data_IF_062760597750
#
_entry.id   IF_062760597750
#
_cell.length_a   1.000
_cell.length_b   1.000
_cell.length_c   1.000
_cell.angle_alpha   90.00
_cell.angle_beta   90.00
_cell.angle_gamma   90.00
#
_symmetry.space_group_name_H-M   'P 1'
#
loop_
_entity.id
_entity.type
_entity.pdbx_description
1 polymer ?
#
# COMPACT_ATOMS: atom_id res chain seq x y z
N UNK A 1 -13.22 -27.09 9.82
CA UNK A 1 -13.34 -26.66 10.61
C UNK A 1 -14.23 -25.13 10.75
N UNK A 2 -15.23 -25.16 11.62
CA UNK A 2 -16.00 -24.15 11.57
C UNK A 2 -15.66 -22.78 12.60
N UNK A 3 -15.08 -21.46 12.01
CA UNK A 3 -14.99 -20.55 12.32
C UNK A 3 -16.26 -20.01 13.54
N UNK A 4 -15.49 -19.79 15.03
CA UNK A 4 -16.61 -19.53 15.91
C UNK A 4 -17.66 -18.29 15.58
N UNK A 5 -18.84 -18.86 16.71
CA UNK A 5 -19.51 -17.50 16.10
C UNK A 5 -19.56 -15.95 16.31
N UNK A 6 -18.71 -15.81 16.68
CA UNK A 6 -18.38 -14.32 16.88
C UNK A 6 -17.22 -13.88 15.90
N UNK A 7 -16.54 -14.80 15.44
CA UNK A 7 -15.51 -14.61 13.78
C UNK A 7 -16.46 -14.39 12.78
N UNK A 8 -17.65 -15.28 12.46
CA UNK A 8 -18.52 -15.41 12.07
C UNK A 8 -19.58 -14.01 11.64
N UNK A 9 -19.40 -13.74 12.75
CA UNK A 9 -20.63 -12.23 12.93
C UNK A 9 -19.75 -11.45 12.47
N UNK A 10 -18.43 -11.35 13.30
CA UNK A 10 -17.57 -10.06 13.09
C UNK A 10 -17.18 -10.04 11.43
N UNK A 11 -17.24 -11.21 10.57
CA UNK A 11 -16.55 -11.23 8.96
C UNK A 11 -18.00 -10.94 8.49
N UNK A 12 -18.98 -11.36 8.52
CA UNK A 12 -20.63 -11.10 8.10
C UNK A 12 -20.95 -9.47 8.34
N UNK A 13 -20.54 -8.79 9.40
CA UNK A 13 -20.13 -7.38 9.65
C UNK A 13 -19.54 -6.66 8.44
N UNK A 14 -17.67 -7.06 8.46
CA UNK A 14 -17.12 -6.70 7.73
C UNK A 14 -17.83 -6.36 6.32
N UNK A 15 -18.13 -7.73 6.01
CA UNK A 15 -18.48 -7.50 4.48
C UNK A 15 -19.67 -7.24 4.60
N UNK A 16 -21.16 -6.69 5.26
CA UNK A 16 -21.49 -5.69 5.07
C UNK A 16 -21.15 -4.45 4.78
N UNK A 17 -20.72 -3.75 5.19
CA UNK A 17 -20.12 -2.81 5.52
C UNK A 17 -19.02 -2.53 4.16
N UNK A 18 -18.22 -3.56 3.92
CA UNK A 18 -17.23 -3.30 2.01
C UNK A 18 -18.69 -3.48 1.39
N UNK A 19 -19.41 -3.60 1.53
CA UNK A 19 -20.01 -3.81 0.53
C UNK A 19 -21.25 -2.62 0.20
N UNK A 20 -21.76 -1.96 1.44
CA UNK A 20 -22.53 -0.60 1.99
C UNK A 20 -22.13 0.68 2.00
N UNK A 21 -20.29 0.59 2.38
CA UNK A 21 -19.43 1.33 2.38
C UNK A 21 -17.78 1.25 1.98
N UNK A 22 -17.85 0.75 0.69
CA UNK A 22 -16.52 0.38 0.47
C UNK A 22 -15.48 1.03 0.30
N UNK A 23 -15.48 2.37 0.20
CA UNK A 23 -14.49 3.41 -0.05
C UNK A 23 -14.16 3.45 1.75
N UNK A 24 -15.20 3.64 2.91
CA UNK A 24 -14.44 3.76 4.31
C UNK A 24 -13.85 2.57 4.86
N UNK A 25 -14.81 1.40 4.81
CA UNK A 25 -13.91 -0.22 4.77
C UNK A 25 -12.50 -0.08 4.48
N UNK A 26 -12.15 -0.04 3.14
CA UNK A 26 -10.96 -0.46 2.68
C UNK A 26 -10.10 0.81 2.87
N UNK A 27 -10.20 2.29 3.26
CA UNK A 27 -9.90 3.25 3.95
C UNK A 27 -9.54 2.71 5.52
N UNK A 28 -10.36 2.40 5.83
CA UNK A 28 -9.55 1.76 7.63
C UNK A 28 -9.14 0.91 7.77
N UNK A 29 -9.33 -0.29 6.50
CA UNK A 29 -8.17 -1.44 6.75
C UNK A 29 -6.90 -1.24 6.06
N UNK A 30 -6.81 -0.16 5.45
CA UNK A 30 -5.70 0.16 4.70
C UNK A 30 -4.88 0.90 5.87
N UNK A 31 -5.34 1.78 6.70
CA UNK A 31 -4.85 2.75 7.63
C UNK A 31 -4.53 1.85 8.47
N UNK A 32 -5.18 0.31 9.44
CA UNK A 32 -4.73 -0.58 10.34
C UNK A 32 -3.65 -1.24 9.79
N UNK A 33 -3.56 -2.03 8.49
CA UNK A 33 -2.65 -2.47 7.40
C UNK A 33 -0.99 -1.37 7.66
N UNK A 34 -1.85 -0.59 7.14
CA UNK A 34 -0.23 0.69 6.96
C UNK A 34 0.62 1.00 8.33
N UNK A 35 -0.15 1.54 9.26
CA UNK A 35 0.41 1.52 11.01
C UNK A 35 1.08 0.58 11.02
N UNK A 36 0.14 -0.86 10.91
CA UNK A 36 0.88 -2.26 12.06
C UNK A 36 2.41 -2.65 10.99
N UNK A 37 1.69 -2.03 9.55
CA UNK A 37 3.51 -2.46 8.29
C UNK A 37 4.45 -1.78 9.08
N UNK A 38 3.79 -0.43 9.45
CA UNK A 38 5.66 0.55 9.83
C UNK A 38 5.95 0.34 11.06
N UNK A 39 5.10 -0.14 12.13
CA UNK A 39 5.25 -0.54 13.45
C UNK A 39 6.45 -1.71 13.26
N UNK A 40 5.97 -2.77 12.67
CA UNK A 40 6.52 -3.89 12.16
C UNK A 40 7.92 -3.27 11.59
N UNK A 41 8.00 -3.00 10.79
CA UNK A 41 9.68 -2.08 9.98
C UNK A 41 10.32 -1.27 11.07
N UNK A 42 9.81 -1.08 12.13
CA UNK A 42 10.57 -0.44 13.28
C UNK A 42 10.89 -1.57 14.13
N UNK A 43 9.87 -2.30 14.63
CA UNK A 43 10.72 -3.17 15.32
C UNK A 43 11.87 -4.09 14.93
N UNK A 44 11.60 -4.56 13.31
CA UNK A 44 12.44 -5.19 12.33
C UNK A 44 13.85 -4.04 12.57
N UNK A 45 14.14 -3.12 12.42
CA UNK A 45 15.28 -1.93 12.24
C UNK A 45 15.60 -1.94 13.78
N UNK A 46 15.52 -2.88 14.83
CA UNK A 46 16.11 -2.46 16.35
C UNK A 46 15.85 -1.64 17.14
N UNK A 47 14.76 -1.08 16.29
CA UNK A 47 14.22 0.56 17.17
C UNK A 47 13.79 0.55 18.52
N UNK A 48 14.31 0.95 19.46
CA UNK A 48 13.97 1.16 20.77
C UNK A 48 12.76 1.08 21.68
N UNK A 49 12.68 2.80 21.02
CA UNK A 49 11.65 3.70 20.58
C UNK A 49 10.72 3.38 19.21
N UNK A 50 9.56 3.58 19.64
CA UNK A 50 8.69 4.15 18.14
C UNK A 50 8.81 5.54 17.93
N UNK A 51 9.08 5.70 15.90
CA UNK A 51 8.54 6.69 15.71
C UNK A 51 7.03 7.32 15.82
N UNK A 52 6.75 7.50 16.54
CA UNK A 52 4.82 7.94 16.49
C UNK A 52 4.75 8.31 15.61
N UNK A 53 5.17 9.63 15.41
CA UNK A 53 4.74 10.81 13.70
C UNK A 53 4.89 9.93 12.47
N UNK A 54 5.83 8.64 12.39
CA UNK A 54 5.71 8.12 11.27
C UNK A 54 5.01 6.79 11.08
N UNK A 55 4.70 6.61 12.38
CA UNK A 55 3.78 5.72 12.60
C UNK A 55 2.17 6.40 12.25
N UNK A 56 1.75 7.47 12.89
CA UNK A 56 0.79 8.47 12.21
C UNK A 56 0.61 8.62 10.57
N UNK A 57 2.07 9.06 10.32
CA UNK A 57 1.94 9.56 9.14
C UNK A 57 1.08 8.58 7.99
N UNK A 58 1.75 7.01 8.33
CA UNK A 58 1.65 5.85 7.47
C UNK A 58 -0.04 5.19 7.37
N UNK A 59 -0.17 5.83 8.66
CA UNK A 59 -1.64 5.69 9.27
C UNK A 59 -2.99 6.76 8.54
N UNK A 60 -2.48 8.20 8.21
CA UNK A 60 -3.16 8.74 7.46
C UNK A 60 -2.70 8.27 6.13
N UNK A 61 -1.85 7.88 5.57
CA UNK A 61 -1.95 7.83 4.48
C UNK A 61 -2.52 6.65 4.05
N UNK A 62 -2.49 5.76 4.66
CA UNK A 62 -3.83 4.40 4.44
C UNK A 62 -5.03 5.39 4.46
N UNK A 63 -5.24 5.52 5.44
CA UNK A 63 -7.22 6.00 5.75
C UNK A 63 -7.23 7.25 4.34
N UNK A 64 -6.56 8.37 4.16
CA UNK A 64 -6.76 8.69 2.55
C UNK A 64 -6.68 8.51 1.70
N UNK A 65 -5.56 7.52 1.47
CA UNK A 65 -5.23 7.22 0.11
C UNK A 65 -5.70 5.86 -0.46
N UNK A 66 -5.59 4.89 0.67
CA UNK A 66 -5.00 3.72 1.01
C UNK A 66 -6.37 2.72 0.26
N UNK A 67 -7.75 3.92 0.80
CA UNK A 67 -9.04 2.61 0.53
C UNK A 67 -9.54 3.72 -1.55
N UNK A 68 -9.56 4.69 -1.15
CA UNK A 68 -10.41 6.19 -1.87
C UNK A 68 -9.10 5.95 -3.04
N UNK A 69 -7.82 6.08 -3.68
CA UNK A 69 -7.65 5.98 -4.24
C UNK A 69 -7.77 4.48 -5.66
N UNK A 70 -7.10 3.05 -5.08
CA UNK A 70 -7.80 2.13 -5.61
C UNK A 70 -9.24 1.95 -5.80
N UNK A 71 -9.75 2.79 -4.97
CA UNK A 71 -11.17 2.11 -5.34
C UNK A 71 -12.16 2.89 -6.65
N UNK A 72 -11.37 4.40 -6.82
CA UNK A 72 -11.91 5.34 -7.68
C UNK A 72 -10.86 4.77 -9.07
N UNK A 73 -9.80 4.33 -9.22
CA UNK A 73 -8.81 4.07 -10.06
C UNK A 73 -9.28 2.54 -10.92
N UNK A 74 -9.72 1.63 -10.00
CA UNK A 74 -10.71 0.52 -10.74
C UNK A 74 -11.87 0.65 -10.71
N UNK A 75 -12.59 1.27 -10.22
CA UNK A 75 -13.98 1.73 -11.08
C UNK A 75 -13.86 2.42 -12.48
N UNK A 76 -12.81 3.63 -12.26
CA UNK A 76 -12.52 3.77 -13.36
C UNK A 76 -12.17 3.33 -15.01
N UNK A 77 -11.08 2.44 -14.37
CA UNK A 77 -10.57 1.11 -15.67
C UNK A 77 -11.87 0.18 -15.84
N UNK A 78 -12.54 -0.17 -14.50
CA UNK A 78 -13.81 -0.87 -15.24
C UNK A 78 -14.76 -0.02 -16.14
N UNK A 79 -15.22 1.08 -16.27
CA UNK A 79 -16.11 1.76 -16.95
C UNK A 79 -15.17 1.93 -18.43
N UNK A 80 -13.99 2.20 -18.37
CA UNK A 80 -13.41 2.36 -19.50
C UNK A 80 -13.39 1.52 -20.50
N UNK A 81 -13.04 -0.02 -20.07
CA UNK A 81 -13.37 -1.29 -21.04
C UNK A 81 -14.13 -1.76 -20.46
N UNK A 82 -15.00 -1.81 -21.07
CA UNK A 82 -16.62 -2.54 -21.50
C UNK A 82 -16.56 -4.11 -21.29
N UNK A 83 -16.96 -4.79 -21.05
CA UNK A 83 -17.18 -6.38 -20.93
C UNK A 83 -16.55 -6.84 -22.21
N UNK A 84 -17.20 -6.47 -23.26
CA UNK A 84 -16.96 -6.98 -24.79
C UNK A 84 -15.71 -7.12 -25.10
N UNK A 85 -14.32 -6.39 -24.52
CA UNK A 85 -13.08 -6.91 -24.77
C UNK A 85 -12.68 -7.82 -24.84
N UNK A 86 -12.11 -8.68 -25.97
CA UNK A 86 -11.61 -9.97 -25.99
C UNK A 86 -10.34 -9.77 -24.63
N UNK A 87 -9.37 -8.82 -24.61
CA UNK A 87 -8.63 -8.84 -23.71
C UNK A 87 -8.44 -8.02 -22.33
N UNK A 88 -9.53 -7.91 -22.08
CA UNK A 88 -9.53 -7.32 -21.14
C UNK A 88 -8.54 -7.27 -19.41
N UNK A 89 -8.68 -8.65 -19.32
CA UNK A 89 -7.59 -8.73 -17.90
C UNK A 89 -5.77 -8.44 -18.17
N UNK A 90 -5.58 -8.33 -19.81
CA UNK A 90 -4.56 -8.14 -20.11
C UNK A 90 -4.48 -6.39 -20.25
N UNK A 91 -5.17 -5.86 -20.40
CA UNK A 91 -5.89 -4.26 -19.99
C UNK A 91 -5.43 -3.74 -18.99
N UNK A 92 -6.84 -4.21 -18.13
CA UNK A 92 -6.68 -4.35 -16.74
C UNK A 92 -4.87 -4.10 -15.84
N UNK A 93 -4.40 -5.53 -16.42
CA UNK A 93 -3.15 -5.65 -15.80
C UNK A 93 -2.10 -4.40 -15.94
N UNK A 94 -2.46 -4.26 -17.55
CA UNK A 94 -1.40 -3.48 -18.35
C UNK A 94 -1.41 -2.00 -17.19
N UNK A 95 -2.84 -1.21 -17.44
CA UNK A 95 -3.46 -0.04 -16.40
C UNK A 95 -3.18 -0.05 -15.17
N UNK A 96 -2.89 -1.57 -14.47
CA UNK A 96 -2.71 -1.38 -12.87
C UNK A 96 -0.91 -1.23 -12.93
N UNK A 97 0.03 -2.10 -13.66
CA UNK A 97 1.16 -2.02 -13.66
C UNK A 97 2.07 -0.44 -14.00
N UNK A 98 1.01 -0.13 -15.07
CA UNK A 98 1.59 1.18 -15.74
C UNK A 98 1.26 2.74 -15.39
N UNK A 99 0.11 2.55 -15.17
CA UNK A 99 -0.19 3.98 -14.27
C UNK A 99 -1.09 3.66 -13.12
N UNK A 100 -1.60 3.06 -12.24
CA UNK A 100 -1.54 2.67 -10.99
C UNK A 100 -0.35 2.87 -10.06
N UNK A 101 0.33 1.53 -10.71
CA UNK A 101 1.78 1.28 -9.30
C UNK A 101 2.47 2.71 -9.48
N UNK A 102 2.88 3.03 -10.67
CA UNK A 102 3.42 4.35 -10.97
C UNK A 102 3.06 5.95 -10.13
N UNK A 103 1.70 5.93 -10.27
CA UNK A 103 1.25 7.08 -9.60
C UNK A 103 0.95 7.02 -8.27
N UNK A 104 0.71 5.47 -8.03
CA UNK A 104 0.54 5.41 -6.42
C UNK A 104 1.95 5.46 -5.88
N UNK A 105 2.96 5.01 -5.60
CA UNK A 105 4.35 4.75 -5.64
C UNK A 105 4.94 6.38 -4.96
N UNK A 106 4.47 7.31 -6.47
CA UNK A 106 5.12 8.78 -6.40
C UNK A 106 4.31 9.25 -5.83
N UNK A 107 2.81 8.89 -5.28
CA UNK A 107 2.17 9.72 -4.26
C UNK A 107 2.41 9.03 -2.94
N UNK A 108 2.47 8.03 -2.66
CA UNK A 108 2.91 7.39 -1.40
C UNK A 108 4.45 8.25 -0.81
N UNK A 109 5.35 8.68 -1.76
CA UNK A 109 6.72 8.85 -1.47
C UNK A 109 6.67 10.31 -1.19
N UNK A 110 6.25 10.99 -1.65
CA UNK A 110 5.51 12.77 -1.94
C UNK A 110 4.86 12.47 -0.55
N UNK A 111 3.42 11.86 -0.39
CA UNK A 111 2.50 12.52 0.93
C UNK A 111 3.04 12.02 2.31
N UNK A 112 3.92 10.47 2.48
CA UNK A 112 4.50 10.26 3.47
C UNK A 112 5.44 11.30 3.97
N UNK A 113 6.05 11.94 3.19
CA UNK A 113 7.10 12.63 3.87
C UNK A 113 6.80 13.53 4.23
N UNK A 114 5.76 14.49 3.90
CA UNK A 114 4.91 15.19 4.33
C UNK A 114 4.13 15.61 5.23
N UNK A 115 3.89 14.34 5.46
CA UNK A 115 3.10 13.77 6.81
C UNK A 115 4.01 13.02 8.01
N UNK A 116 5.22 13.32 7.32
CA UNK A 116 6.35 13.13 8.63
C UNK A 116 6.54 14.50 8.60
N UNK A 117 6.55 15.34 8.41
CA UNK A 117 6.63 16.62 8.75
C UNK A 117 7.65 17.20 8.10
N UNK A 118 8.42 16.82 6.66
CA UNK A 118 9.57 17.05 6.00
C UNK A 118 8.81 18.36 5.42
N UNK A 119 10.35 19.20 4.87
CA UNK A 119 9.89 20.12 3.84
C UNK A 119 9.33 19.66 2.24
N UNK A 120 8.83 20.14 1.71
CA UNK A 120 8.52 19.80 0.20
C UNK A 120 9.31 19.62 -0.73
N UNK A 121 10.64 20.53 -0.57
CA UNK A 121 11.91 20.19 -1.27
C UNK A 121 12.19 18.67 -0.59
N UNK A 122 12.38 18.30 0.14
CA UNK A 122 12.94 17.06 0.95
C UNK A 122 12.05 15.85 0.32
N UNK A 123 10.84 16.30 0.36
CA UNK A 123 9.76 15.01 -0.13
C UNK A 123 9.87 15.07 -1.65
N UNK A 124 10.16 15.93 -2.55
CA UNK A 124 10.48 15.78 -3.93
C UNK A 124 12.06 15.53 -4.18
N UNK A 125 13.13 15.34 -3.06
CA UNK A 125 14.08 14.45 -3.22
C UNK A 125 13.91 13.01 -3.03
N UNK A 126 13.39 12.69 -1.88
CA UNK A 126 12.77 11.32 -1.72
C UNK A 126 12.20 10.61 -2.96
N UNK A 127 10.77 11.47 -3.87
CA UNK A 127 10.56 11.22 -4.81
C UNK A 127 11.85 10.54 -5.91
N UNK A 128 12.49 11.66 -5.94
CA UNK A 128 13.43 11.48 -7.51
C UNK A 128 14.39 10.24 -7.30
N UNK A 129 15.00 10.25 -5.64
CA UNK A 129 15.65 8.95 -5.22
C UNK A 129 15.01 7.58 -5.20
N UNK A 130 14.10 7.67 -4.90
CA UNK A 130 13.67 6.41 -4.02
C UNK A 130 12.91 5.83 -5.50
N UNK A 131 11.84 6.85 -6.05
CA UNK A 131 10.55 6.39 -6.87
C UNK A 131 11.28 5.28 -7.76
N UNK A 132 12.38 5.30 -8.85
CA UNK A 132 13.16 4.58 -9.93
C UNK A 132 12.95 2.97 -8.80
N UNK A 133 13.91 3.32 -8.31
CA UNK A 133 14.28 1.89 -7.12
C UNK A 133 13.57 1.40 -6.91
N UNK A 134 12.27 1.84 -6.52
CA UNK A 134 11.22 1.19 -5.68
C UNK A 134 10.30 0.61 -6.83
N UNK A 135 9.88 1.53 -7.80
CA UNK A 135 8.79 1.18 -9.12
C UNK A 135 9.67 -0.01 -9.40
N UNK A 136 10.46 -0.52 -9.81
CA UNK A 136 11.61 -1.31 -10.29
C UNK A 136 11.63 -2.93 -9.23
N UNK A 137 11.57 -2.18 -8.35
CA UNK A 137 11.05 -3.51 -7.07
C UNK A 137 10.01 -4.12 -7.14
N UNK A 138 8.87 -2.86 -7.07
CA UNK A 138 7.45 -3.57 -6.79
C UNK A 138 7.39 -4.29 -7.90
N UNK A 139 7.58 -3.62 -9.04
CA UNK A 139 7.18 -4.94 -10.94
C UNK A 139 8.24 -6.36 -10.30
N UNK A 140 9.19 -6.26 -10.11
CA UNK A 140 10.23 -7.55 -9.82
C UNK A 140 9.22 -8.17 -8.86
N UNK A 141 9.06 -7.74 -7.71
CA UNK A 141 8.74 -8.56 -6.32
C UNK A 141 7.28 -8.85 -6.62
N UNK A 142 6.35 -7.87 -6.61
CA UNK A 142 4.84 -8.30 -6.11
C UNK A 142 4.17 -8.39 -7.85
N UNK A 143 4.86 -8.25 -8.90
CA UNK A 143 4.27 -9.33 -10.17
C UNK A 143 3.81 -10.88 -10.09
N UNK A 144 4.96 -11.71 -9.38
CA UNK A 144 4.94 -12.90 -9.29
C UNK A 144 3.75 -13.14 -8.33
N UNK A 145 4.00 -12.67 -7.16
CA UNK A 145 2.84 -13.27 -5.50
C UNK A 145 1.58 -13.00 -6.44
N UNK A 146 1.45 -11.42 -6.87
CA UNK A 146 -0.22 -11.26 -7.33
C UNK A 146 -0.40 -12.46 -8.72
N UNK A 147 0.19 -12.47 -9.61
CA UNK A 147 -0.29 -13.38 -10.20
C UNK A 147 -0.59 -15.04 -9.50
N UNK A 148 0.01 -15.65 -8.83
CA UNK A 148 0.56 -16.35 -8.09
C UNK A 148 -1.20 -16.21 -7.52
N UNK A 149 -1.59 -15.03 -6.56
CA UNK A 149 -2.81 -14.61 -5.86
C UNK A 149 -3.72 -15.28 -6.80
N UNK A 150 -3.90 -14.42 -8.21
CA UNK A 150 -4.91 -14.58 -9.06
C UNK A 150 -5.01 -16.10 -9.69
N UNK A 151 -3.79 -16.79 -9.75
CA UNK A 151 -3.89 -18.52 -10.10
C UNK A 151 -4.32 -19.10 -9.06
N UNK A 152 -3.93 -19.69 -8.07
CA UNK A 152 -3.90 -19.87 -6.98
C UNK A 152 -5.39 -20.10 -5.81
N UNK A 153 -5.59 -18.50 -5.68
CA UNK A 153 -5.66 -18.61 -4.52
C UNK A 153 -7.44 -18.20 -4.70
N UNK A 154 -8.48 -18.84 -4.23
CA UNK A 154 -10.00 -18.57 -4.28
C UNK A 154 -10.51 -17.41 -3.78
N UNK A 155 -11.36 -16.57 -4.86
CA UNK A 155 -11.83 -15.38 -4.78
C UNK A 155 -12.34 -14.36 -3.16
N UNK A 156 -12.57 -15.77 -2.83
CA UNK A 156 -12.92 -15.16 -1.04
C UNK A 156 -11.26 -15.12 -0.20
N UNK A 157 -10.47 -15.57 -1.08
CA UNK A 157 -9.48 -15.46 0.14
C UNK A 157 -8.68 -14.45 -0.17
N UNK A 158 -8.68 -13.76 -1.60
CA UNK A 158 -7.84 -12.90 -2.10
C UNK A 158 -7.37 -11.57 -1.71
N UNK A 159 -8.65 -11.06 -1.35
CA UNK A 159 -8.39 -9.82 -0.25
C UNK A 159 -7.56 -9.94 0.75
N UNK A 160 -7.62 -11.35 1.31
CA UNK A 160 -6.57 -11.50 2.99
C UNK A 160 -5.02 -11.85 2.14
N UNK A 161 -4.93 -12.40 1.38
CA UNK A 161 -3.78 -12.90 0.72
C UNK A 161 -2.96 -11.68 0.39
N UNK A 162 -3.69 -11.04 -0.50
CA UNK A 162 -3.16 -9.32 -1.28
C UNK A 162 -2.82 -8.50 0.18
N UNK A 163 -3.75 -8.21 1.42
CA UNK A 163 -3.54 -7.82 2.14
C UNK A 163 -2.28 -7.89 3.07
N UNK A 164 -2.21 -9.31 3.06
CA UNK A 164 -0.09 -9.95 3.21
C UNK A 164 0.92 -9.49 2.72
N UNK A 165 0.63 -9.72 0.84
CA UNK A 165 1.64 -9.39 0.70
C UNK A 165 1.53 -7.88 0.23
N UNK A 166 0.39 -6.86 0.47
CA UNK A 166 0.71 -5.73 0.61
C UNK A 166 1.36 -4.87 2.37
N UNK A 167 1.11 -5.35 2.82
CA UNK A 167 2.06 -5.48 4.34
C UNK A 167 3.43 -5.80 4.33
N UNK A 168 3.61 -6.96 3.87
CA UNK A 168 4.96 -7.04 3.49
C UNK A 168 5.88 -5.67 2.51
N UNK A 169 5.28 -5.58 1.44
CA UNK A 169 5.78 -4.29 0.70
C UNK A 169 5.92 -3.22 1.23
N UNK A 170 4.68 -2.52 1.76
CA UNK A 170 4.59 -1.34 2.86
C UNK A 170 5.52 -1.72 3.98
N UNK A 171 6.17 -2.77 4.42
CA UNK A 171 7.50 -3.25 5.78
C UNK A 171 8.80 -2.69 4.64
N UNK A 172 8.63 -3.13 3.82
CA UNK A 172 9.88 -2.96 2.54
C UNK A 172 10.12 -1.43 2.81
N UNK A 173 8.85 -0.53 1.80
CA UNK A 173 8.88 1.14 1.67
C UNK A 173 10.03 1.53 2.65
N UNK A 174 8.83 1.44 4.13
CA UNK A 174 9.37 1.55 5.40
C UNK A 174 10.82 1.74 5.76
N UNK A 175 11.12 0.44 5.77
CA UNK A 175 12.62 0.40 5.71
C UNK A 175 13.50 1.44 4.65
N UNK A 176 13.43 0.70 3.60
CA UNK A 176 14.36 1.50 1.98
C UNK A 176 13.78 2.93 2.69
N UNK A 177 12.92 3.76 2.51
CA UNK A 177 12.84 5.16 3.16
C UNK A 177 13.26 5.27 4.32
N UNK A 178 13.35 4.88 5.27
CA UNK A 178 14.24 4.96 6.19
C UNK A 178 16.00 5.06 6.27
N UNK A 179 15.88 3.68 6.01
CA UNK A 179 17.89 3.84 5.13
C UNK A 179 18.13 5.14 4.42
N UNK A 180 17.50 5.32 3.76
CA UNK A 180 17.95 6.73 2.68
C UNK A 180 17.75 7.74 3.55
N UNK A 181 16.91 8.16 4.81
CA UNK A 181 16.71 9.02 5.76
C UNK A 181 18.20 9.07 6.58
N UNK A 182 18.60 8.27 6.93
CA UNK A 182 19.45 8.16 7.72
C UNK A 182 20.43 8.90 7.10
N UNK A 183 21.14 8.14 6.27
CA UNK A 183 22.02 8.53 5.01
C UNK A 183 21.70 10.25 5.08
N UNK A 184 20.82 10.37 4.63
CA UNK A 184 20.85 11.88 4.35
C UNK A 184 21.52 12.78 5.64
N UNK A 185 20.69 12.18 6.31
CA UNK A 185 20.93 12.80 7.90
C UNK A 185 22.31 12.81 8.29
N UNK A 186 23.28 11.71 8.17
CA UNK A 186 24.54 11.52 8.16
C UNK A 186 25.37 12.56 7.51
N UNK A 187 25.18 12.29 6.35
CA UNK A 187 25.41 13.43 4.67
C UNK A 187 25.56 14.87 5.51
N UNK A 188 24.71 14.86 5.88
CA UNK A 188 24.42 16.97 6.36
C UNK A 188 25.12 16.71 7.77
N UNK A 189 25.80 15.82 8.54
CA UNK A 189 25.96 15.88 9.69
C UNK A 189 27.79 15.91 9.54
N UNK A 190 28.07 15.22 8.45
CA UNK A 190 29.54 15.28 8.01
C UNK A 190 30.07 16.77 6.83
N UNK A 191 29.06 17.78 7.14
CA UNK A 191 29.39 18.84 6.72
C UNK A 191 29.34 19.58 6.99
#
# INVERSE_FOLDING_TARGET
>A
MALSKPLYSLFGTYLEQLFNHPVRTKSITACVLATSANVTSQRLAGAKTLNQHSVFAYGLFGLIFGGSVPHYFYTTVERLFSHDVRFRRFFLFLSERLVYAPIYQALSLFFLALFEGKSPSTALLNVEKLYWPLLKANWQYLSVFVYLNFAYVPPMFRSISMAIISFIWVVYIAQKRRRFQEKQAAKKAAK
#
